data_IF_228457838264
#
_entry.id   IF_228457838264
#
_cell.length_a   1.000
_cell.length_b   1.000
_cell.length_c   1.000
_cell.angle_alpha   90.00
_cell.angle_beta   90.00
_cell.angle_gamma   90.00
#
_symmetry.space_group_name_H-M   'P 1'
#
loop_
_entity.id
_entity.type
_entity.pdbx_description
1 polymer ?
#
# COMPACT_ATOMS: atom_id res chain seq x y z
N UNK A 1 7.50 21.81 -15.87
CA UNK A 1 6.12 21.93 -14.64
C UNK A 1 6.95 21.35 -13.47
N UNK A 2 6.97 22.75 -12.04
CA UNK A 2 7.36 22.27 -11.13
C UNK A 2 6.87 22.35 -10.12
N UNK A 3 6.46 20.94 -9.26
CA UNK A 3 5.06 20.77 -8.70
C UNK A 3 5.95 21.29 -7.50
N UNK A 4 5.34 22.14 -6.58
CA UNK A 4 6.06 22.57 -5.22
C UNK A 4 5.18 21.74 -4.46
N UNK A 5 5.47 20.71 -3.43
CA UNK A 5 4.56 20.45 -2.36
C UNK A 5 4.84 20.92 -1.48
N UNK A 6 3.66 21.83 -0.31
CA UNK A 6 3.45 22.06 0.80
C UNK A 6 3.00 21.28 1.76
N UNK A 7 3.89 20.75 2.46
CA UNK A 7 3.74 20.11 4.20
C UNK A 7 2.57 20.63 5.05
N UNK A 8 1.64 20.09 5.00
CA UNK A 8 0.85 20.45 5.81
C UNK A 8 0.38 19.37 7.18
N UNK A 9 0.27 20.39 8.25
CA UNK A 9 -0.01 19.61 9.24
C UNK A 9 -1.34 18.07 9.23
N UNK A 10 -1.31 17.26 9.84
CA UNK A 10 -2.04 16.18 9.52
C UNK A 10 -3.42 16.63 10.41
N UNK A 11 -4.82 16.54 9.54
CA UNK A 11 -5.94 16.94 10.40
C UNK A 11 -6.07 15.97 11.60
N UNK A 12 -5.88 14.77 11.34
CA UNK A 12 -6.38 14.00 12.28
C UNK A 12 -5.22 12.83 12.86
N UNK A 13 -4.79 12.46 14.09
CA UNK A 13 -3.76 11.86 14.33
C UNK A 13 -3.43 10.46 13.97
N UNK A 14 -4.49 9.95 13.95
CA UNK A 14 -4.30 8.36 12.87
C UNK A 14 -5.47 8.41 11.56
N UNK A 15 -4.89 7.26 10.88
CA UNK A 15 -6.69 6.70 9.65
C UNK A 15 -6.18 5.41 9.65
N UNK A 16 -7.82 4.99 10.24
CA UNK A 16 -8.25 3.56 10.09
C UNK A 16 -8.89 3.42 8.76
N UNK A 17 -8.30 2.24 8.28
CA UNK A 17 -8.61 1.77 6.82
C UNK A 17 -9.20 0.39 6.52
N UNK A 18 -10.30 0.36 6.48
CA UNK A 18 -10.87 -0.62 6.42
C UNK A 18 -11.50 -1.10 4.97
N UNK A 19 -11.41 -2.05 4.21
CA UNK A 19 -11.64 -2.89 3.22
C UNK A 19 -11.54 -4.00 2.29
N UNK A 20 -11.07 -4.59 1.19
CA UNK A 20 -10.51 -5.73 0.70
C UNK A 20 -9.18 -6.04 0.30
N UNK A 21 -9.08 -6.56 -0.90
CA UNK A 21 -7.75 -6.44 -1.24
C UNK A 21 -6.70 -5.27 -2.04
N UNK A 22 -7.56 -4.02 -2.41
CA UNK A 22 -6.95 -2.89 -2.93
C UNK A 22 -6.72 -2.09 -1.83
N UNK A 23 -7.10 -2.27 -0.65
CA UNK A 23 -6.72 -1.68 0.56
C UNK A 23 -5.50 -2.44 1.17
N UNK A 24 -5.51 -3.57 0.90
CA UNK A 24 -4.45 -4.48 1.91
C UNK A 24 -3.11 -4.40 1.55
N UNK A 25 -2.39 -3.93 2.84
CA UNK A 25 -1.15 -3.79 2.74
C UNK A 25 0.08 -5.56 3.11
N UNK A 26 -0.67 -6.23 2.85
CA UNK A 26 -0.20 -7.30 3.09
C UNK A 26 -0.62 -8.10 4.44
N UNK A 27 -1.83 -7.86 5.11
CA UNK A 27 -2.21 -8.25 6.40
C UNK A 27 -2.97 -9.87 5.43
N UNK A 28 -3.03 -10.19 4.25
CA UNK A 28 -3.70 -11.13 4.42
C UNK A 28 -2.58 -12.43 4.19
N UNK A 29 -1.66 -12.19 3.91
CA UNK A 29 -0.30 -12.75 4.32
C UNK A 29 -0.41 -13.85 5.74
N UNK A 30 -0.82 -13.39 6.30
CA UNK A 30 -0.69 -13.79 7.99
C UNK A 30 -2.54 -14.61 7.49
N UNK A 31 -2.83 -14.95 6.91
CA UNK A 31 -4.28 -15.32 7.40
C UNK A 31 -4.16 -16.95 6.39
N UNK A 32 -5.20 -17.97 6.21
CA UNK A 32 -5.40 -18.81 5.78
C UNK A 32 -5.63 -18.66 4.58
N UNK A 33 -5.82 -18.20 3.39
CA UNK A 33 -6.71 -17.75 2.52
C UNK A 33 -5.82 -18.17 1.22
N UNK A 34 -6.62 -18.59 0.15
CA UNK A 34 -6.06 -19.36 -0.97
C UNK A 34 -5.43 -18.17 -2.11
N UNK A 35 -6.26 -17.19 -1.92
CA UNK A 35 -5.26 -16.14 -2.61
C UNK A 35 -4.45 -14.92 -1.68
N UNK A 36 -3.00 -14.43 -2.48
CA UNK A 36 -2.54 -13.92 -1.75
C UNK A 36 -1.45 -13.30 -2.31
N UNK A 37 -0.85 -12.32 -2.46
CA UNK A 37 -0.25 -11.36 -3.31
C UNK A 37 1.34 -11.66 -2.80
N UNK A 38 1.77 -12.05 -2.42
CA UNK A 38 3.41 -12.46 -2.03
C UNK A 38 4.14 -13.47 -2.81
N UNK A 39 3.67 -13.27 -4.22
CA UNK A 39 4.33 -13.71 -5.53
C UNK A 39 4.37 -13.08 -6.57
N UNK A 40 5.25 -13.13 -7.81
CA UNK A 40 5.42 -12.18 -8.62
C UNK A 40 4.66 -12.07 -9.60
N UNK A 41 3.93 -11.45 -10.02
CA UNK A 41 4.65 -9.69 -10.38
C UNK A 41 4.20 -8.84 -9.85
N UNK A 42 3.61 -9.32 -8.65
CA UNK A 42 3.47 -8.17 -7.42
C UNK A 42 4.49 -7.52 -6.86
N UNK A 43 4.59 -6.50 -6.26
CA UNK A 43 5.49 -5.58 -5.53
C UNK A 43 6.82 -4.98 -6.75
N UNK A 44 6.85 -5.83 -8.08
CA UNK A 44 7.90 -5.42 -9.01
C UNK A 44 8.00 -3.73 -9.26
N UNK A 45 7.17 -2.73 -8.81
CA UNK A 45 7.46 -0.88 -9.17
C UNK A 45 7.95 -0.83 -7.86
N UNK A 46 8.46 -1.64 -6.70
CA UNK A 46 8.96 -1.21 -5.67
C UNK A 46 10.50 -0.95 -5.87
N UNK A 47 10.87 -0.39 -5.07
CA UNK A 47 12.42 -0.37 -4.75
C UNK A 47 13.64 -1.07 -4.16
N UNK A 48 12.56 -2.05 -3.73
CA UNK A 48 13.17 -3.32 -3.31
C UNK A 48 12.58 -4.84 -4.59
N UNK A 49 11.86 -4.34 -5.41
CA UNK A 49 11.22 -5.36 -6.56
C UNK A 49 10.89 -6.75 -5.80
N UNK A 50 10.57 -6.58 -4.54
CA UNK A 50 9.91 -7.68 -3.75
C UNK A 50 8.17 -7.58 -3.64
N UNK A 51 7.92 -9.12 -3.59
CA UNK A 51 5.75 -9.00 -3.37
C UNK A 51 6.24 -8.55 -1.76
N UNK A 52 5.17 -7.16 -1.60
CA UNK A 52 4.85 -7.54 -0.12
C UNK A 52 3.93 -7.87 0.11
N UNK A 53 3.35 -8.73 -0.27
CA UNK A 53 1.62 -8.88 -0.36
C UNK A 53 0.65 -8.03 -0.78
N UNK A 54 0.86 -7.02 -1.20
CA UNK A 54 -0.20 -5.98 -2.08
C UNK A 54 -0.85 -6.37 -2.97
N UNK A 55 -1.91 -6.22 -3.97
CA UNK A 55 -2.40 -6.59 -4.96
C UNK A 55 -2.31 -5.46 -6.00
N UNK A 56 -1.11 -5.10 -5.83
CA UNK A 56 -0.60 -4.13 -6.71
C UNK A 56 0.98 -4.20 -7.08
N UNK A 57 1.54 -3.94 -8.58
CA UNK A 57 2.96 -3.91 -8.09
C UNK A 57 3.57 -2.77 -7.59
N UNK A 58 3.25 -1.87 -7.15
CA UNK A 58 3.89 -0.04 -6.25
C UNK A 58 2.90 -0.33 -4.82
N UNK A 59 2.58 1.55 -4.74
CA UNK A 59 1.96 2.04 -3.85
C UNK A 59 0.24 2.00 -4.15
N UNK A 60 0.02 1.73 -2.84
CA UNK A 60 -1.59 1.51 -2.86
C UNK A 60 -1.97 3.27 -2.71
N UNK A 61 -3.48 3.49 -3.11
CA UNK A 61 -4.16 5.17 -3.02
C UNK A 61 -4.13 5.81 -1.72
N UNK A 62 -3.71 4.27 -0.70
CA UNK A 62 -3.68 5.15 0.76
C UNK A 62 -2.73 5.15 1.11
N UNK A 63 -1.39 5.00 0.21
CA UNK A 63 0.04 5.07 0.84
C UNK A 63 -0.11 6.74 0.50
N UNK A 64 -0.62 7.61 -0.10
CA UNK A 64 -0.80 8.75 -1.17
C UNK A 64 -1.71 9.35 0.35
N UNK A 65 -2.56 8.87 0.58
CA UNK A 65 -3.56 9.42 1.89
C UNK A 65 -2.94 9.67 3.14
N UNK A 66 -2.47 8.46 3.83
CA UNK A 66 -1.84 8.82 4.60
C UNK A 66 -0.39 8.39 4.61
N UNK A 67 0.93 9.05 4.98
CA UNK A 67 2.18 8.53 4.31
C UNK A 67 2.26 7.47 5.91
N UNK A 68 1.78 6.15 5.13
CA UNK A 68 2.14 4.85 5.89
C UNK A 68 3.02 4.29 4.93
#
# INVERSE_FOLDING_TARGET
MVFSVSNGDPLVPALCIFGDSVVDVGNNNNLSTLIKANFPPYGRDFVTHKPTGRFCNGKLATDFTGNV
#
